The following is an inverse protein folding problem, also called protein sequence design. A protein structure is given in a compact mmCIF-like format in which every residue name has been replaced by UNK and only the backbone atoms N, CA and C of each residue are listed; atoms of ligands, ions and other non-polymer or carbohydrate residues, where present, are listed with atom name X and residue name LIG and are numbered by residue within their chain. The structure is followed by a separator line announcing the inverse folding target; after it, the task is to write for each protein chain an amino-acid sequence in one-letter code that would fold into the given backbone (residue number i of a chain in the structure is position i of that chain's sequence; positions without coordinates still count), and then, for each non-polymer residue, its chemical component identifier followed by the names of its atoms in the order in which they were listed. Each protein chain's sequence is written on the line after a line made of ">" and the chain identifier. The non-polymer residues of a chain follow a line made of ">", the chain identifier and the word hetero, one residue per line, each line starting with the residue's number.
data_IF_928978717459
#
_entry.id   IF_928978717459
#
_cell.length_a   1.000
_cell.length_b   1.000
_cell.length_c   1.000
_cell.angle_alpha   90.00
_cell.angle_beta   90.00
_cell.angle_gamma   90.00
#
_symmetry.space_group_name_H-M   'P 1'
#
loop_
_entity.id
_entity.type
_entity.pdbx_description
1 polymer ?
#
# COMPACT_ATOMS: atom_id res chain seq x y z
N UNK A 1 30.49 12.12 22.42
CA UNK A 1 30.24 10.89 22.55
C UNK A 1 30.94 10.51 21.68
N UNK A 2 30.74 8.66 20.73
CA UNK A 2 31.45 8.12 20.18
C UNK A 2 30.40 8.04 19.23
N UNK A 3 31.20 8.50 17.41
CA UNK A 3 30.55 8.62 16.28
C UNK A 3 29.88 6.85 15.95
N UNK A 4 28.91 6.30 15.63
CA UNK A 4 28.47 5.09 14.94
C UNK A 4 28.40 5.24 13.78
N UNK A 5 29.27 4.60 13.04
CA UNK A 5 28.92 4.10 11.31
C UNK A 5 27.69 2.82 11.69
N UNK A 6 27.05 3.31 10.66
CA UNK A 6 25.55 2.54 10.21
C UNK A 6 26.10 2.32 8.23
N UNK A 7 25.66 0.98 8.22
CA UNK A 7 25.45 0.64 6.94
C UNK A 7 23.93 -0.09 6.63
N UNK A 8 23.00 0.71 5.71
CA UNK A 8 22.14 -0.07 5.13
C UNK A 8 22.80 -0.71 3.99
N UNK A 9 22.17 -2.64 4.09
CA UNK A 9 22.33 -3.70 3.40
C UNK A 9 21.50 -3.98 2.44
N UNK A 10 21.92 -4.28 0.94
CA UNK A 10 20.74 -4.98 0.43
C UNK A 10 20.70 -6.22 1.12
N UNK A 11 19.19 -6.86 0.38
CA UNK A 11 18.79 -8.49 0.62
C UNK A 11 20.10 -9.42 0.65
N UNK A 12 21.05 -8.99 -0.05
CA UNK A 12 22.40 -9.67 -0.68
C UNK A 12 23.13 -9.64 0.03
N UNK A 13 23.46 -8.50 0.74
CA UNK A 13 24.49 -8.10 1.99
C UNK A 13 25.52 -7.19 1.25
N UNK A 14 25.12 -6.64 0.15
CA UNK A 14 26.40 -5.78 0.04
C UNK A 14 25.32 -4.22 0.93
N UNK A 15 26.52 -3.43 1.06
CA UNK A 15 26.41 -2.18 1.61
C UNK A 15 25.54 -1.17 0.36
N UNK A 16 24.62 -0.73 0.55
CA UNK A 16 23.81 0.67 -0.31
C UNK A 16 24.22 1.59 0.29
N UNK A 17 24.44 1.70 1.40
CA UNK A 17 24.63 3.24 1.67
C UNK A 17 25.21 3.71 3.45
N UNK A 18 26.19 4.03 3.78
CA UNK A 18 26.77 3.98 4.94
C UNK A 18 26.94 5.74 5.33
N UNK A 19 26.43 5.82 6.72
CA UNK A 19 26.44 7.35 7.18
C UNK A 19 26.92 7.20 8.99
N UNK A 20 27.88 8.05 9.37
CA UNK A 20 28.48 7.84 10.67
C UNK A 20 28.22 8.90 11.10
N UNK A 21 27.61 9.32 12.63
CA UNK A 21 27.11 10.76 12.95
C UNK A 21 27.36 10.27 14.69
N UNK A 22 27.20 11.21 15.60
CA UNK A 22 27.00 11.34 16.84
C UNK A 22 25.68 10.26 17.02
N UNK A 23 25.58 9.45 17.90
CA UNK A 23 23.91 8.85 18.46
C UNK A 23 23.45 8.17 16.90
N UNK A 24 23.91 7.89 15.96
CA UNK A 24 23.30 7.28 14.81
C UNK A 24 22.05 6.53 14.78
N UNK A 25 21.08 6.37 13.96
CA UNK A 25 20.38 5.68 13.91
C UNK A 25 19.85 4.83 13.03
N UNK A 26 19.31 3.62 12.15
CA UNK A 26 19.20 3.14 11.43
C UNK A 26 17.84 3.87 10.49
N UNK A 27 16.88 4.89 11.47
CA UNK A 27 16.23 5.85 10.80
C UNK A 27 17.29 7.38 9.80
N UNK A 28 17.72 7.82 11.09
CA UNK A 28 19.11 8.69 10.37
C UNK A 28 20.08 8.74 9.49
N UNK A 29 19.81 7.21 9.57
CA UNK A 29 21.30 6.87 7.90
C UNK A 29 19.90 6.64 6.87
N UNK A 30 18.79 6.13 6.56
CA UNK A 30 18.40 5.73 5.73
C UNK A 30 17.59 7.40 5.80
N UNK A 31 17.14 8.61 6.48
CA UNK A 31 17.12 9.91 5.80
C UNK A 31 17.83 10.14 5.25
N UNK A 32 19.40 10.19 6.07
CA UNK A 32 20.34 10.87 5.00
C UNK A 32 20.45 10.39 3.44
N UNK A 33 20.39 9.17 3.74
CA UNK A 33 20.46 8.24 1.88
C UNK A 33 19.33 8.51 0.95
N UNK A 34 17.91 8.99 1.70
CA UNK A 34 17.18 9.67 1.05
C UNK A 34 17.20 11.14 0.24
N UNK A 35 18.36 11.56 1.53
CA UNK A 35 18.37 13.38 1.29
C UNK A 35 19.75 13.47 0.08
N UNK A 36 20.51 12.41 0.24
CA UNK A 36 21.91 12.57 -0.77
C UNK A 36 21.28 12.26 -1.96
N UNK A 37 19.71 11.42 -2.19
CA UNK A 37 19.67 10.93 -3.50
C UNK A 37 20.32 9.37 -3.57
N UNK A 38 20.55 8.82 -2.81
CA UNK A 38 21.03 7.59 -2.77
C UNK A 38 20.08 6.16 -2.90
N UNK A 39 20.07 5.56 -3.95
CA UNK A 39 19.41 4.22 -3.84
C UNK A 39 19.59 3.54 -2.84
N UNK A 40 18.04 3.37 -2.15
CA UNK A 40 17.74 2.17 -1.59
C UNK A 40 17.09 0.91 -2.01
N UNK A 41 17.60 0.63 -3.47
CA UNK A 41 16.33 -0.70 -3.84
C UNK A 41 17.35 -2.06 -3.19
N UNK A 42 15.88 -2.77 -2.97
CA UNK A 42 16.65 -3.90 -2.24
C UNK A 42 17.02 -4.26 -1.00
N UNK A 43 16.62 -2.84 -0.41
CA UNK A 43 17.52 -2.76 1.31
C UNK A 43 16.98 -3.62 2.05
N UNK A 44 17.78 -4.06 2.88
CA UNK A 44 17.22 -5.28 3.91
C UNK A 44 17.34 -4.02 5.04
N UNK A 45 15.77 -3.61 5.43
CA UNK A 45 15.19 -2.73 6.43
C UNK A 45 13.92 -3.74 7.37
N UNK A 46 14.04 -4.77 7.38
CA UNK A 46 13.51 -5.91 8.57
C UNK A 46 13.54 -5.36 9.74
N UNK A 47 12.14 -4.64 10.44
CA UNK A 47 12.03 -4.62 11.52
C UNK A 47 12.63 -3.44 12.02
N UNK A 48 12.76 -2.28 10.95
CA UNK A 48 13.80 -1.14 10.92
C UNK A 48 12.40 -0.27 11.73
N UNK A 49 13.27 0.27 13.12
CA UNK A 49 12.25 1.71 13.56
C UNK A 49 12.76 2.94 12.55
N UNK A 50 11.69 3.07 11.73
CA UNK A 50 11.23 4.25 11.05
C UNK A 50 10.19 5.48 11.20
N UNK A 51 9.95 5.12 12.53
CA UNK A 51 8.74 5.74 12.53
C UNK A 51 9.02 7.47 12.95
N UNK A 52 7.50 7.96 11.61
CA UNK A 52 7.86 9.39 11.76
C UNK A 52 9.64 9.65 10.49
N UNK A 53 9.81 8.72 10.08
CA UNK A 53 10.63 9.06 8.85
C UNK A 53 10.76 9.86 7.50
N UNK A 54 11.49 10.98 7.61
CA UNK A 54 11.54 11.63 6.08
C UNK A 54 11.91 10.75 4.78
N UNK A 55 10.98 9.93 4.03
CA UNK A 55 11.22 9.49 2.87
C UNK A 55 10.82 9.82 1.66
N UNK A 56 10.31 11.11 1.49
CA UNK A 56 9.86 11.59 0.47
C UNK A 56 10.51 11.83 -1.33
N UNK A 57 10.17 10.51 -1.51
CA UNK A 57 10.60 10.27 -2.60
C UNK A 57 11.80 9.29 -2.64
N UNK A 58 11.99 8.63 -1.51
CA UNK A 58 12.88 7.58 -1.63
C UNK A 58 12.53 6.08 -2.84
N UNK A 59 13.34 5.77 -3.31
CA UNK A 59 14.07 4.63 -3.78
C UNK A 59 14.16 3.51 -3.09
N UNK A 60 12.95 2.50 -2.93
CA UNK A 60 12.90 1.67 -1.86
C UNK A 60 12.49 0.13 -2.82
N UNK A 61 12.66 0.11 -4.13
CA UNK A 61 12.28 -0.96 -4.82
C UNK A 61 12.73 -2.26 -4.95
N UNK A 62 11.90 -3.13 -4.06
CA UNK A 62 12.19 -4.50 -4.29
C UNK A 62 13.08 -4.48 -2.48
N UNK A 63 12.73 -3.45 -1.68
CA UNK A 63 13.05 -3.45 -0.36
C UNK A 63 12.16 -4.08 0.66
N UNK A 64 13.29 -4.77 1.76
CA UNK A 64 12.47 -5.85 2.65
C UNK A 64 12.37 -5.06 3.91
N UNK A 65 10.70 -4.41 3.83
CA UNK A 65 10.49 -3.39 5.04
C UNK A 65 9.30 -4.43 5.66
N UNK A 66 9.44 -5.73 5.44
CA UNK A 66 9.19 -6.48 6.59
C UNK A 66 8.83 -6.18 8.14
N UNK A 67 7.88 -6.27 9.11
CA UNK A 67 7.79 -6.02 10.19
C UNK A 67 8.46 -4.35 10.67
N UNK A 68 8.75 -3.55 9.83
CA UNK A 68 9.47 -2.54 9.72
C UNK A 68 8.45 -1.41 10.81
N UNK A 69 8.59 -0.53 11.63
CA UNK A 69 7.53 0.50 11.81
C UNK A 69 8.07 1.94 10.95
N UNK A 70 6.92 1.93 10.98
CA UNK A 70 6.87 3.46 9.62
C UNK A 70 5.79 4.16 10.11
N UNK A 71 5.12 4.12 11.43
CA UNK A 71 3.92 5.32 11.91
C UNK A 71 4.42 5.93 11.65
N UNK A 72 3.70 7.04 11.34
CA UNK A 72 3.32 8.87 11.11
C UNK A 72 5.08 9.12 9.87
N UNK A 73 5.40 7.48 9.21
CA UNK A 73 6.51 8.06 8.51
C UNK A 73 5.90 9.07 6.63
N UNK A 74 6.97 9.95 5.99
CA UNK A 74 6.31 10.19 4.92
C UNK A 74 6.92 9.72 3.78
N UNK A 75 6.79 9.01 3.30
CA UNK A 75 6.90 8.27 1.89
C UNK A 75 5.85 8.90 1.02
N UNK A 76 5.95 10.55 0.43
CA UNK A 76 5.53 10.95 -0.43
C UNK A 76 6.12 10.78 -1.59
N UNK A 77 5.04 10.30 -2.82
CA UNK A 77 6.17 10.11 -3.93
C UNK A 77 7.37 9.05 -3.83
N UNK A 78 7.33 8.03 -2.76
CA UNK A 78 8.62 6.55 -2.86
C UNK A 78 8.24 5.77 -3.92
N UNK A 79 9.24 5.42 -4.32
CA UNK A 79 9.44 4.24 -5.17
C UNK A 79 9.11 2.71 -4.10
N UNK A 80 8.19 2.22 -4.38
CA UNK A 80 8.18 0.75 -3.22
C UNK A 80 7.28 -0.60 -4.30
N UNK A 81 8.28 -0.39 -5.28
CA UNK A 81 7.72 -1.38 -6.90
C UNK A 81 8.38 -2.57 -5.87
N UNK A 82 7.80 -3.47 -5.66
CA UNK A 82 7.69 -4.87 -5.11
C UNK A 82 8.61 -5.14 -4.07
N UNK A 83 8.57 -4.25 -3.41
CA UNK A 83 8.64 -3.89 -1.72
C UNK A 83 7.74 -4.58 -0.63
N UNK A 84 8.31 -5.65 -0.02
CA UNK A 84 8.07 -6.39 1.02
C UNK A 84 7.61 -5.31 2.14
N UNK A 85 6.41 -5.46 2.57
CA UNK A 85 5.85 -4.71 3.79
C UNK A 85 4.75 -5.44 4.57
N UNK A 86 5.10 -7.18 4.56
CA UNK A 86 3.94 -7.71 5.53
C UNK A 86 4.69 -7.57 6.78
N UNK A 87 3.34 -6.92 7.75
CA UNK A 87 3.55 -6.81 8.98
C UNK A 87 3.86 -5.81 9.32
N UNK A 88 4.62 -5.12 8.49
CA UNK A 88 4.87 -3.49 8.60
C UNK A 88 4.24 -2.68 9.22
N UNK A 89 4.34 -1.51 10.29
CA UNK A 89 3.36 -0.61 10.78
C UNK A 89 3.08 0.57 10.16
N UNK A 90 2.34 1.09 9.78
CA UNK A 90 1.90 2.35 8.87
C UNK A 90 1.01 3.05 9.12
N UNK A 91 0.67 3.18 10.46
CA UNK A 91 -0.71 3.55 11.06
C UNK A 91 -0.04 5.55 11.16
N UNK A 92 -1.00 6.62 10.54
CA UNK A 92 -0.49 7.88 10.13
C UNK A 92 0.34 8.07 9.13
N UNK A 93 0.83 7.03 7.93
CA UNK A 93 2.08 7.02 7.28
C UNK A 93 1.68 8.14 6.12
N UNK A 94 2.10 8.59 5.50
CA UNK A 94 1.87 9.39 4.06
C UNK A 94 1.88 8.61 2.96
N UNK A 95 1.49 8.50 2.00
CA UNK A 95 2.20 7.34 0.95
C UNK A 95 1.49 7.97 0.00
N UNK A 96 0.93 9.50 -0.23
CA UNK A 96 0.29 10.52 -1.35
C UNK A 96 1.22 9.77 -2.58
N UNK A 97 1.08 9.66 -3.99
CA UNK A 97 2.00 9.23 -4.85
C UNK A 97 2.65 8.51 -4.82
N UNK A 98 2.61 7.76 -3.99
CA UNK A 98 3.90 6.48 -3.91
C UNK A 98 3.56 5.25 -4.58
N UNK A 99 4.66 4.97 -5.36
CA UNK A 99 4.29 3.84 -6.53
C UNK A 99 4.18 2.60 -6.25
N UNK A 100 3.32 1.78 -6.10
CA UNK A 100 3.08 0.45 -5.38
C UNK A 100 2.41 -0.51 -6.71
N UNK A 101 2.95 -0.30 -7.88
CA UNK A 101 1.82 -0.58 -9.09
C UNK A 101 1.87 -2.10 -9.17
N UNK A 102 2.38 -2.86 -8.39
CA UNK A 102 2.59 -4.57 -8.30
C UNK A 102 1.36 -5.00 -7.32
N UNK A 103 1.02 -4.01 -6.48
CA UNK A 103 0.17 -4.33 -5.46
C UNK A 103 -1.15 -4.09 -6.04
N UNK A 104 -1.20 -3.00 -6.88
CA UNK A 104 -2.29 -2.46 -7.53
C UNK A 104 -2.70 -3.02 -8.97
N UNK A 105 -1.65 -3.24 -9.73
CA UNK A 105 -2.12 -4.55 -10.65
C UNK A 105 -3.02 -5.81 -10.44
N UNK A 106 -2.22 -6.30 -9.10
CA UNK A 106 -2.91 -7.84 -8.44
C UNK A 106 -4.07 -7.37 -7.79
N UNK A 107 -4.87 -6.01 -7.37
CA UNK A 107 -5.98 -6.04 -6.88
C UNK A 107 -6.82 -5.22 -8.14
N UNK A 108 -6.09 -5.03 -9.10
CA UNK A 108 -7.58 -4.92 -10.49
C UNK A 108 -6.93 -5.90 -10.95
N UNK A 109 -6.53 -7.14 -10.84
CA UNK A 109 -6.82 -8.43 -11.51
C UNK A 109 -8.25 -9.51 -10.76
N UNK A 110 -8.18 -9.01 -9.06
CA UNK A 110 -8.89 -9.41 -8.21
C UNK A 110 -10.28 -8.91 -8.73
N UNK A 111 -10.26 -7.41 -8.60
CA UNK A 111 -11.28 -6.79 -8.82
C UNK A 111 -12.34 -6.75 -10.48
N UNK A 112 -11.91 -7.34 -10.85
CA UNK A 112 -12.46 -7.53 -12.79
C UNK A 112 -12.95 -9.33 -12.85
N UNK A 113 -12.92 -9.90 -11.80
CA UNK A 113 -13.76 -10.99 -11.31
C UNK A 113 -14.81 -10.63 -10.25
N UNK A 114 -14.74 -9.45 -9.81
CA UNK A 114 -15.87 -9.40 -8.30
C UNK A 114 -16.57 -7.80 -8.56
N UNK A 115 -16.78 -7.54 -9.89
CA UNK A 115 -16.82 -6.35 -10.27
C UNK A 115 -18.79 -6.66 -8.91
N UNK A 116 -19.14 -6.97 -9.25
CA UNK A 116 -20.85 -6.58 -8.41
C UNK A 116 -20.59 -6.13 -6.65
N UNK A 117 -19.28 -6.94 -6.62
CA UNK A 117 -19.21 -6.34 -4.85
C UNK A 117 -18.12 -5.47 -5.05
N UNK A 118 -17.34 -4.68 -5.93
CA UNK A 118 -16.57 -3.86 -5.80
C UNK A 118 -16.95 -2.40 -4.60
N UNK A 119 -18.21 -2.16 -5.17
CA UNK A 119 -19.08 -0.83 -3.75
C UNK A 119 -18.86 -1.83 -2.40
N UNK A 120 -19.45 -2.71 -2.35
CA UNK A 120 -19.45 -3.96 -1.14
C UNK A 120 -18.03 -3.51 -0.64
N UNK A 121 -16.77 -3.72 -1.32
CA UNK A 121 -15.97 -3.49 -1.02
C UNK A 121 -15.08 -2.41 -0.04
N UNK A 122 -15.55 -1.05 -0.89
CA UNK A 122 -15.26 -0.17 -0.77
C UNK A 122 -16.09 0.29 0.18
N UNK A 123 -17.22 -0.48 0.59
CA UNK A 123 -17.92 0.21 1.52
C UNK A 123 -17.30 -0.41 3.17
N UNK A 124 -16.88 -1.18 2.96
CA UNK A 124 -16.35 -2.01 3.84
C UNK A 124 -14.71 -1.40 4.07
N UNK A 125 -13.99 -0.97 3.29
CA UNK A 125 -13.11 -0.02 3.60
C UNK A 125 -13.12 1.31 4.23
N UNK A 126 -14.53 1.92 3.82
CA UNK A 126 -14.43 3.24 4.59
C UNK A 126 -15.31 2.77 5.90
N UNK A 127 -15.94 1.97 6.10
CA UNK A 127 -16.58 1.45 7.59
C UNK A 127 -15.34 0.88 8.24
N UNK A 128 -14.45 0.51 8.19
CA UNK A 128 -13.12 0.15 8.68
C UNK A 128 -13.65 -1.35 9.47
N UNK A 129 -13.97 -2.21 8.29
CA UNK A 129 -14.64 -3.36 8.32
C UNK A 129 -13.77 -4.76 8.03
N UNK A 130 -12.58 -4.02 6.82
CA UNK A 130 -11.21 -4.99 6.54
C UNK A 130 -10.25 -5.10 8.18
N UNK A 131 -10.10 -6.62 8.50
CA UNK A 131 -9.95 -6.76 9.13
C UNK A 131 -7.72 -7.29 9.27
N UNK A 132 -7.69 -7.10 8.04
CA UNK A 132 -6.21 -7.77 7.26
C UNK A 132 -5.49 -9.13 7.46
N UNK A 133 -6.84 -10.13 8.27
CA UNK A 133 -6.67 -11.09 9.01
C UNK A 133 -6.60 -11.96 7.44
N UNK A 134 -5.54 -12.77 7.42
CA UNK A 134 -5.32 -13.69 6.21
C UNK A 134 -6.23 -15.34 6.61
N UNK A 135 -7.70 -15.45 5.94
CA UNK A 135 -8.31 -16.65 5.95
C UNK A 135 -8.82 -17.42 7.29
N UNK A 136 -9.02 -15.75 8.29
CA UNK A 136 -9.40 -16.18 9.55
C UNK A 136 -10.46 -15.50 9.89
N UNK A 137 -11.83 -16.18 11.19
CA UNK A 137 -12.74 -14.78 11.32
C UNK A 137 -13.40 -14.76 10.61
N UNK A 138 -14.33 -13.40 10.76
CA UNK A 138 -15.59 -13.34 9.83
C UNK A 138 -15.49 -12.24 9.30
N UNK A 139 -13.93 -11.49 9.28
CA UNK A 139 -13.55 -10.62 7.97
C UNK A 139 -12.13 -10.99 7.84
N UNK A 140 -11.77 -11.46 6.45
CA UNK A 140 -10.41 -12.17 6.26
C UNK A 140 -10.26 -11.73 4.80
N UNK A 141 -8.80 -10.94 4.91
CA UNK A 141 -8.01 -10.30 3.59
C UNK A 141 -9.08 -9.75 2.86
N UNK A 142 -8.44 -10.16 1.37
CA UNK A 142 -9.51 -8.88 0.57
C UNK A 142 -10.15 -9.83 0.00
N UNK A 143 -9.83 -11.18 -0.27
CA UNK A 143 -10.55 -12.54 -1.00
C UNK A 143 -12.09 -13.02 -0.31
N UNK A 144 -11.83 -13.04 1.33
CA UNK A 144 -12.72 -12.83 1.92
C UNK A 144 -13.32 -12.07 2.01
N UNK A 145 -13.32 -10.61 2.32
CA UNK A 145 -13.91 -9.77 2.27
C UNK A 145 -15.07 -9.37 1.13
N UNK A 146 -14.72 -10.15 0.21
CA UNK A 146 -15.35 -10.02 -1.47
C UNK A 146 -16.09 -11.64 -1.45
N UNK A 147 -16.19 -12.20 -0.73
CA UNK A 147 -16.52 -13.96 -0.26
C UNK A 147 -17.82 -13.39 0.41
N UNK A 148 -17.50 -12.29 1.47
CA UNK A 148 -19.06 -11.99 2.57
C UNK A 148 -19.76 -11.52 1.73
N UNK A 149 -19.51 -10.21 0.92
CA UNK A 149 -20.02 -9.64 0.09
C UNK A 149 -21.39 -10.53 -0.86
N UNK A 150 -20.28 -11.66 -1.76
CA UNK A 150 -21.28 -13.06 -1.93
C UNK A 150 -22.27 -13.91 -1.34
N UNK A 151 -21.92 -13.44 0.55
CA UNK A 151 -22.34 -14.69 1.06
C UNK A 151 -22.28 -16.08 0.85
N UNK A 152 -20.86 -16.51 0.48
CA UNK A 152 -19.96 -17.51 0.26
C UNK A 152 -18.74 -17.49 0.80
N UNK A 153 -18.46 -19.37 1.01
CA UNK A 153 -17.14 -19.29 1.70
C UNK A 153 -16.33 -19.21 0.67
N UNK A 154 -15.03 -18.73 0.92
CA UNK A 154 -13.98 -17.71 0.23
C UNK A 154 -13.13 -19.60 -0.40
N UNK A 155 -13.02 -20.36 -0.53
CA UNK A 155 -12.66 -21.82 -0.67
C UNK A 155 -13.71 -22.18 -1.67
N UNK A 156 -14.85 -21.91 -1.81
CA UNK A 156 -15.71 -22.27 -2.43
C UNK A 156 -16.41 -21.20 -3.80
N UNK A 157 -15.60 -20.17 -3.30
CA UNK A 157 -15.87 -18.95 -4.60
C UNK A 157 -15.26 -19.10 -5.61
N UNK A 158 -16.21 -18.85 -7.12
CA UNK A 158 -15.90 -19.60 -8.47
C UNK A 158 -14.96 -17.94 -8.96
N UNK A 159 -14.01 -17.90 -9.87
CA UNK A 159 -13.35 -16.88 -10.16
C UNK A 159 -11.94 -16.13 -9.43
N UNK A 160 -12.20 -16.28 -8.27
CA UNK A 160 -10.91 -15.71 -7.17
C UNK A 160 -10.46 -16.79 -6.37
N UNK A 161 -9.15 -16.88 -5.90
CA UNK A 161 -8.48 -17.72 -5.67
C UNK A 161 -8.00 -17.88 -4.69
N UNK A 162 -8.51 -17.77 -3.30
CA UNK A 162 -7.41 -17.71 -2.47
C UNK A 162 -5.53 -17.94 -2.18
N UNK A 163 -5.01 -16.59 -1.71
CA UNK A 163 -3.40 -16.89 -2.39
C UNK A 163 -2.92 -15.91 -1.44
N UNK A 164 -2.67 -16.62 0.13
CA UNK A 164 -1.99 -15.07 1.09
C UNK A 164 -0.71 -14.78 0.58
N UNK A 165 -0.02 -15.34 -0.75
CA UNK A 165 1.52 -14.77 -0.99
C UNK A 165 1.40 -13.60 -2.06
N UNK A 166 -0.35 -13.45 -2.35
CA UNK A 166 -0.27 -12.55 -3.32
C UNK A 166 0.03 -11.07 -3.18
N UNK A 167 0.40 -10.14 -3.63
CA UNK A 167 0.66 -8.42 -3.46
C UNK A 167 -0.57 -7.72 -2.67
N UNK A 168 -1.60 -8.04 -3.64
CA UNK A 168 -2.80 -7.61 -2.79
C UNK A 168 -3.07 -8.14 -1.14
N UNK A 169 -2.96 -9.20 -1.08
CA UNK A 169 -3.64 -9.52 0.21
C UNK A 169 -2.67 -9.57 0.95
N UNK A 170 -1.36 -9.83 0.53
CA UNK A 170 0.05 -8.60 1.42
C UNK A 170 -0.32 -7.85 2.43
N UNK A 171 -0.79 -6.48 0.95
CA UNK A 171 -0.89 -5.37 1.14
C UNK A 171 -2.44 -5.11 2.50
N UNK A 172 -3.10 -5.96 2.07
CA UNK A 172 -4.66 -6.06 2.93
C UNK A 172 -4.14 -6.60 4.62
N UNK A 173 -3.37 -7.28 4.57
CA UNK A 173 -2.61 -7.51 5.91
C UNK A 173 -2.14 -6.70 6.79
N UNK A 174 -1.94 -5.02 6.29
CA UNK A 174 -1.35 -4.14 7.06
C UNK A 174 -2.40 -3.30 7.40
N UNK A 175 -3.83 -3.84 7.02
CA UNK A 175 -5.01 -2.64 7.62
C UNK A 175 -5.78 -3.87 8.96
N UNK A 176 -5.97 -2.90 9.66
CA UNK A 176 -6.06 -3.77 10.97
C UNK A 176 -7.72 -3.08 11.09
N UNK A 177 -8.61 -4.43 12.18
CA UNK A 177 -10.27 -4.06 12.31
C UNK A 177 -9.93 -2.58 12.59
N UNK A 178 -10.80 -2.14 11.92
CA UNK A 178 -11.59 -0.43 12.51
C UNK A 178 -10.16 0.98 11.89
N UNK A 179 -9.58 0.41 11.35
CA UNK A 179 -8.63 1.37 10.30
C UNK A 179 -10.05 1.77 9.48
N UNK A 180 -9.52 3.23 9.18
CA UNK A 180 -9.97 3.50 7.91
C UNK A 180 -9.45 4.72 6.85
N UNK A 181 -9.50 5.21 5.89
CA UNK A 181 -9.15 6.10 5.21
C UNK A 181 -8.53 6.79 5.48
N UNK A 182 -8.47 7.55 6.73
CA UNK A 182 -8.52 8.60 7.43
C UNK A 182 -7.14 8.47 8.25
N UNK A 183 -7.56 6.99 8.90
CA UNK A 183 -6.40 6.33 9.94
C UNK A 183 -5.31 6.02 9.33
N UNK A 184 -5.40 4.99 8.59
CA UNK A 184 -4.19 4.28 7.93
C UNK A 184 -4.07 4.59 6.49
N UNK A 185 -2.88 4.89 5.88
CA UNK A 185 -2.41 4.97 4.67
C UNK A 185 -2.95 4.03 3.01
N UNK A 186 -2.84 3.04 3.82
CA UNK A 186 -2.85 1.79 3.23
C UNK A 186 -4.58 1.54 2.80
N UNK A 187 -5.61 2.15 3.73
CA UNK A 187 -6.69 2.07 3.50
C UNK A 187 -6.88 3.31 2.73
N UNK A 188 -6.55 4.42 2.46
CA UNK A 188 -6.65 5.05 1.99
C UNK A 188 -5.98 4.75 0.22
N UNK A 189 -4.75 4.67 0.62
CA UNK A 189 -4.81 4.37 -1.25
C UNK A 189 -5.11 3.49 -2.08
N UNK A 190 -5.41 2.03 -0.88
CA UNK A 190 -6.08 0.91 -1.85
C UNK A 190 -7.83 1.43 -2.32
N UNK A 191 -8.64 2.81 -1.52
CA UNK A 191 -9.38 3.24 -1.69
C UNK A 191 -9.23 3.93 -3.00
N UNK A 192 -8.60 4.56 -3.22
CA UNK A 192 -8.44 5.66 -4.23
C UNK A 192 -7.80 4.49 -5.63
N UNK A 193 -7.58 3.75 -5.43
CA UNK A 193 -7.13 2.21 -6.17
C UNK A 193 -8.79 2.17 -6.77
N UNK A 194 -9.49 1.79 -5.95
CA UNK A 194 -10.88 0.78 -6.34
C UNK A 194 -11.92 2.11 -7.06
N UNK A 195 -11.45 3.46 -6.63
CA UNK A 195 -12.22 4.56 -7.07
C UNK A 195 -12.17 4.62 -9.28
N UNK A 196 -10.57 4.61 -8.80
CA UNK A 196 -9.99 4.67 -10.20
C UNK A 196 -10.66 3.83 -10.95
N UNK A 197 -10.53 2.49 -10.42
CA UNK A 197 -11.42 1.09 -10.93
C UNK A 197 -12.76 1.27 -11.42
N UNK A 198 -13.74 1.96 -10.45
CA UNK A 198 -15.12 2.23 -10.39
C UNK A 198 -14.99 3.03 -12.00
N UNK A 199 -14.09 4.58 -12.07
CA UNK A 199 -14.10 5.23 -13.07
C UNK A 199 -14.09 4.25 -14.45
N UNK A 200 -13.39 3.49 -14.05
CA UNK A 200 -12.71 2.50 -15.70
C UNK A 200 -14.18 1.32 -16.18
N UNK A 201 -14.70 1.09 -15.21
CA UNK A 201 -16.05 -0.32 -15.26
C UNK A 201 -17.02 1.08 -15.66
N UNK A 202 -17.55 2.32 -14.82
CA UNK A 202 -18.15 2.75 -15.25
C UNK A 202 -18.00 4.01 -15.75
N UNK A 203 -17.71 4.42 -16.81
CA UNK A 203 -17.26 5.62 -16.92
C UNK A 203 -18.66 6.60 -16.77
N UNK A 204 -18.19 7.54 -16.06
CA UNK A 204 -19.22 9.09 -16.33
C UNK A 204 -19.52 8.86 -18.13
N UNK A 205 -21.39 9.20 -18.39
CA UNK A 205 -21.77 9.32 -19.77
C UNK A 205 -21.16 11.17 -19.89
N UNK A 206 -20.48 11.01 -21.26
CA UNK A 206 -20.43 12.19 -21.26
C UNK A 206 -21.00 13.39 -21.17
N UNK A 207 -20.81 14.59 -20.84
CA UNK A 207 -21.80 15.92 -20.76
C UNK A 207 -21.85 16.00 -22.29
N UNK A 208 -23.50 16.15 -22.27
CA UNK A 208 -23.50 16.18 -23.64
C UNK A 208 -23.23 18.26 -24.22
N UNK A 209 -22.41 17.80 -25.25
CA UNK A 209 -22.00 19.26 -26.39
C UNK A 209 -22.60 20.17 -25.66
N UNK A 210 -22.99 21.54 -25.32
CA UNK A 210 -23.59 22.49 -25.57
C UNK A 210 -24.44 22.65 -26.71
N UNK A 211 -25.70 22.47 -26.74
CA UNK A 211 -26.60 22.49 -27.39
C UNK A 211 -26.70 23.80 -28.57
N UNK A 212 -25.73 23.63 -29.90
CA UNK A 212 -25.73 24.53 -30.80
C UNK A 212 -26.97 24.77 -31.25
N UNK A 213 -28.10 24.67 -30.71
CA UNK A 213 -29.22 25.25 -31.71
C UNK A 213 -29.37 26.65 -32.06
N UNK A 214 -28.70 26.76 -32.54
CA UNK A 214 -28.96 28.83 -33.02
C UNK A 214 -30.24 29.15 -33.10
N UNK A 215 -31.05 29.80 -31.90
CA UNK A 215 -31.92 30.89 -31.82
C UNK A 215 -32.24 31.31 -33.55
N UNK A 216 -32.57 31.03 -34.67
CA UNK A 216 -32.56 32.33 -35.78
C UNK A 216 -33.84 32.66 -35.48
N UNK A 217 -33.82 34.17 -35.13
CA UNK A 217 -35.01 35.51 -35.25
C UNK A 217 -34.62 36.34 -35.60
#
# INVERSE_FOLDING_TARGET
>A
MANLKIEIKSIWGSVLFSYEKEDNTVKDTVEEAVKQGASLDGASLYGASLDGASLDGASLDGASLRNAFLDGASLRNASLRNASLDGASLDGASLDGASLQPFKADLYEILVHAIPEVSDLKQAIIDGKIDGSVYQGDCACLVGTIANARRVDYEKMAGIMPQASRPAERLFAAIKKGDTPESNGIAKIVLDWIEEFELFVYPKPATPAPDTTLSSS
#
